data_IF_374388037582
#
_entry.id   IF_374388037582
#
_cell.length_a   1.000
_cell.length_b   1.000
_cell.length_c   1.000
_cell.angle_alpha   90.00
_cell.angle_beta   90.00
_cell.angle_gamma   90.00
#
_symmetry.space_group_name_H-M   'P 1'
#
loop_
_entity.id
_entity.type
_entity.pdbx_description
1 polymer ?
#
# COMPACT_ATOMS: atom_id res chain seq x y z
N UNK A 1 22.54 26.08 5.94
CA UNK A 1 22.70 25.13 7.28
C UNK A 1 21.01 25.45 7.84
N UNK A 2 20.44 24.35 7.23
CA UNK A 2 18.97 23.93 8.13
C UNK A 2 19.30 22.86 8.67
N UNK A 3 18.85 22.64 9.84
CA UNK A 3 19.07 21.65 10.91
C UNK A 3 18.46 20.82 11.34
N UNK A 4 18.75 19.20 10.71
CA UNK A 4 18.19 18.15 11.31
C UNK A 4 17.56 18.81 12.36
N UNK A 5 16.20 18.46 12.53
CA UNK A 5 15.80 18.53 14.07
C UNK A 5 16.50 17.34 14.75
N UNK A 6 17.19 17.96 16.21
CA UNK A 6 18.09 16.47 16.70
C UNK A 6 16.84 15.87 17.03
N UNK A 7 16.93 14.49 17.65
CA UNK A 7 16.30 13.54 18.31
C UNK A 7 15.43 14.04 19.29
N UNK A 8 16.43 14.70 20.31
CA UNK A 8 15.91 15.56 21.52
C UNK A 8 14.86 16.66 21.47
N UNK A 9 14.99 17.58 19.96
CA UNK A 9 14.13 18.68 19.83
C UNK A 9 12.70 18.14 19.10
N UNK A 10 13.13 16.93 18.53
CA UNK A 10 12.04 15.90 17.89
C UNK A 10 11.15 15.34 19.55
N UNK A 11 11.73 15.15 20.58
CA UNK A 11 11.17 14.81 21.54
C UNK A 11 10.83 16.02 22.40
N UNK A 12 11.50 16.32 22.70
CA UNK A 12 10.84 17.98 22.96
C UNK A 12 9.32 18.60 22.86
N UNK A 13 9.62 18.93 21.27
CA UNK A 13 8.42 18.78 20.83
C UNK A 13 7.35 18.00 21.00
N UNK A 14 7.47 16.95 20.81
CA UNK A 14 6.19 15.94 21.43
C UNK A 14 5.85 15.26 22.30
N UNK A 15 6.08 16.40 23.40
CA UNK A 15 6.06 16.62 24.66
C UNK A 15 5.48 17.31 24.64
N UNK A 16 5.59 18.56 24.23
CA UNK A 16 5.10 19.57 24.52
C UNK A 16 3.39 19.46 24.16
N UNK A 17 3.42 19.25 22.45
CA UNK A 17 2.86 18.72 21.99
C UNK A 17 1.39 17.35 22.44
N UNK A 18 2.15 16.61 23.05
CA UNK A 18 1.33 15.49 23.36
C UNK A 18 0.27 15.98 24.98
N UNK A 19 1.40 16.56 25.58
CA UNK A 19 1.00 17.40 27.09
C UNK A 19 -0.22 18.08 26.78
N UNK A 20 -0.50 18.85 25.82
CA UNK A 20 -1.51 19.63 25.42
C UNK A 20 -3.19 18.88 24.79
N UNK A 21 -2.70 17.69 23.86
CA UNK A 21 -3.74 17.38 22.77
C UNK A 21 -4.20 16.19 24.01
N UNK A 22 -3.33 15.73 24.88
CA UNK A 22 -3.94 14.36 25.59
C UNK A 22 -3.78 14.73 26.81
N UNK A 23 -4.23 15.79 27.72
CA UNK A 23 -4.08 15.68 29.05
C UNK A 23 -4.32 14.40 29.75
N UNK A 24 -3.37 14.69 30.75
CA UNK A 24 -3.28 13.96 32.03
C UNK A 24 -4.41 13.93 33.08
N UNK A 25 -4.93 13.55 34.02
CA UNK A 25 -5.52 14.28 35.20
C UNK A 25 -4.51 15.20 35.86
N UNK A 26 -5.02 15.91 36.80
CA UNK A 26 -4.16 16.39 37.80
C UNK A 26 -2.91 15.85 38.51
N UNK A 27 -1.65 16.23 38.28
CA UNK A 27 -0.47 15.58 39.12
C UNK A 27 -0.31 14.51 38.49
N UNK A 28 -0.61 13.90 37.42
CA UNK A 28 0.20 12.91 36.64
C UNK A 28 1.05 12.81 35.82
N UNK A 29 2.21 12.98 36.08
CA UNK A 29 3.51 13.31 34.94
C UNK A 29 3.26 12.38 33.71
N UNK A 30 3.16 12.58 32.37
CA UNK A 30 3.16 12.33 31.29
C UNK A 30 4.64 12.32 29.98
N UNK A 31 4.83 11.62 29.75
CA UNK A 31 6.39 11.56 29.34
C UNK A 31 6.65 10.84 28.26
N UNK A 32 7.08 11.26 26.91
CA UNK A 32 7.31 10.44 25.83
C UNK A 32 8.87 9.30 26.43
N UNK A 33 8.58 8.43 25.60
CA UNK A 33 9.26 7.33 25.84
C UNK A 33 9.65 6.67 24.32
N UNK A 34 11.00 5.94 24.19
CA UNK A 34 11.17 4.40 23.39
C UNK A 34 11.30 5.14 21.85
N UNK A 35 11.82 6.50 21.83
CA UNK A 35 11.58 7.25 20.68
C UNK A 35 12.70 6.80 19.42
N UNK A 36 12.22 6.42 18.76
CA UNK A 36 12.90 5.45 17.46
C UNK A 36 12.42 5.49 15.68
N UNK A 37 13.11 5.69 14.93
CA UNK A 37 12.83 6.36 13.35
C UNK A 37 12.75 4.92 13.05
N UNK A 38 11.37 4.35 12.75
CA UNK A 38 11.14 3.21 11.87
C UNK A 38 11.65 3.48 10.01
N UNK A 39 12.61 2.19 9.64
CA UNK A 39 12.90 2.22 8.56
C UNK A 39 11.69 1.46 7.55
N UNK A 40 11.65 2.17 6.35
CA UNK A 40 10.69 1.57 5.59
C UNK A 40 9.81 2.94 4.63
N UNK A 41 9.94 4.18 5.14
CA UNK A 41 8.89 4.90 4.28
C UNK A 41 10.06 5.98 3.19
N UNK A 42 9.77 5.53 1.87
CA UNK A 42 10.75 5.98 1.02
C UNK A 42 9.93 7.88 0.85
N UNK A 43 9.16 8.18 1.20
CA UNK A 43 8.42 9.35 1.36
C UNK A 43 8.23 10.65 2.28
N UNK A 44 7.74 9.66 3.70
CA UNK A 44 7.87 10.42 5.32
C UNK A 44 8.58 9.81 5.96
N UNK A 45 8.86 10.04 6.69
CA UNK A 45 9.45 9.68 8.33
C UNK A 45 8.42 9.12 9.36
N UNK A 46 8.50 8.09 9.30
CA UNK A 46 7.64 7.28 10.77
C UNK A 46 8.44 6.99 11.92
N UNK A 47 7.80 7.45 13.35
CA UNK A 47 8.50 7.52 14.35
C UNK A 47 7.34 7.04 15.46
N UNK A 48 8.27 5.41 15.82
CA UNK A 48 7.72 4.86 17.23
C UNK A 48 7.65 5.46 18.27
N UNK A 49 7.27 5.68 19.48
CA UNK A 49 7.22 6.31 20.58
C UNK A 49 6.50 5.45 21.81
N UNK A 50 6.54 5.73 23.08
CA UNK A 50 5.69 5.49 23.61
C UNK A 50 5.03 6.45 24.31
N UNK A 51 3.70 6.73 24.81
CA UNK A 51 3.15 7.98 25.65
C UNK A 51 2.78 7.31 26.83
N UNK A 52 4.04 7.53 27.98
CA UNK A 52 3.50 7.14 29.26
C UNK A 52 2.75 8.39 29.85
N UNK A 53 1.01 7.37 30.75
CA UNK A 53 0.70 8.32 31.62
C UNK A 53 0.53 7.60 33.23
N UNK A 54 1.13 8.41 34.11
CA UNK A 54 0.95 7.90 35.50
C UNK A 54 1.08 6.17 35.37
N UNK A 55 2.34 5.74 34.42
CA UNK A 55 2.66 4.19 34.27
C UNK A 55 1.95 3.66 33.11
N UNK A 56 0.65 4.01 32.83
CA UNK A 56 0.15 3.45 31.58
C UNK A 56 0.98 3.85 30.06
N UNK A 57 1.42 3.22 29.56
CA UNK A 57 2.31 3.68 28.28
C UNK A 57 1.39 3.47 26.97
N UNK A 58 1.04 4.35 26.15
CA UNK A 58 -0.04 4.16 25.14
C UNK A 58 1.09 4.51 23.79
N UNK A 59 1.13 3.64 22.67
CA UNK A 59 2.10 2.90 21.84
C UNK A 59 1.37 4.49 20.67
N UNK A 60 2.39 4.52 19.99
CA UNK A 60 2.05 5.91 19.22
C UNK A 60 2.88 5.81 18.02
N UNK A 61 2.56 6.40 17.16
CA UNK A 61 3.51 6.72 15.90
C UNK A 61 3.47 8.02 14.75
N UNK A 62 4.30 8.55 15.30
CA UNK A 62 4.34 10.01 14.63
C UNK A 62 4.60 9.83 12.64
N UNK A 63 3.72 9.77 11.70
CA UNK A 63 4.48 9.74 10.64
C UNK A 63 4.12 11.63 9.76
N UNK A 64 5.66 12.01 9.63
CA UNK A 64 5.73 13.63 9.19
C UNK A 64 6.76 13.65 8.21
N UNK A 65 6.29 14.30 7.32
CA UNK A 65 7.55 15.02 6.19
C UNK A 65 8.70 15.27 6.49
N UNK A 66 9.58 14.87 5.79
CA UNK A 66 10.79 14.99 6.18
C UNK A 66 11.42 16.72 6.38
N UNK A 67 12.03 17.62 7.17
CA UNK A 67 12.54 18.81 7.47
C UNK A 67 13.21 19.10 5.66
N UNK A 68 12.43 19.88 5.42
CA UNK A 68 12.83 20.87 3.88
C UNK A 68 12.10 19.82 2.52
N UNK A 69 11.37 19.00 2.72
CA UNK A 69 10.69 18.48 1.56
C UNK A 69 9.54 19.02 1.00
N UNK A 70 10.53 19.57 0.02
CA UNK A 70 9.27 20.00 -0.74
C UNK A 70 8.30 19.38 -1.07
N UNK A 71 6.75 19.68 -0.70
CA UNK A 71 5.27 18.81 -0.85
C UNK A 71 5.59 18.67 -2.68
N UNK A 72 5.59 17.06 -2.31
CA UNK A 72 5.91 16.55 -4.00
C UNK A 72 4.58 16.85 -4.42
N UNK A 73 3.77 17.85 -5.24
CA UNK A 73 2.60 17.65 -5.92
C UNK A 73 2.37 16.86 -7.02
N UNK A 74 1.75 15.91 -6.38
CA UNK A 74 1.51 14.62 -7.01
C UNK A 74 0.05 14.13 -7.54
N UNK A 75 -0.67 15.22 -6.69
CA UNK A 75 -1.94 15.14 -6.54
C UNK A 75 -2.28 13.88 -5.48
N UNK A 76 -1.38 13.93 -4.88
CA UNK A 76 -1.90 13.34 -3.41
C UNK A 76 -2.38 13.52 -2.46
N UNK A 77 -3.00 13.27 -1.52
CA UNK A 77 -4.05 13.46 -0.28
C UNK A 77 -3.25 14.77 0.35
N UNK A 78 -1.81 14.39 0.88
CA UNK A 78 -1.23 14.51 1.37
C UNK A 78 -1.00 14.53 3.34
N UNK A 79 -0.21 14.58 4.14
CA UNK A 79 -0.34 14.04 5.42
C UNK A 79 -1.77 14.77 5.83
N UNK A 80 -2.07 15.31 5.84
CA UNK A 80 -3.69 16.12 6.23
C UNK A 80 -4.97 15.43 5.60
N UNK A 81 -4.63 15.49 4.68
CA UNK A 81 -5.45 14.33 3.97
C UNK A 81 -5.75 12.82 4.05
N UNK A 82 -3.97 12.07 4.68
CA UNK A 82 -4.21 11.04 4.79
C UNK A 82 -4.88 10.60 6.05
N UNK A 83 -4.44 11.72 7.16
CA UNK A 83 -4.70 11.47 8.03
C UNK A 83 -6.46 11.54 8.22
N UNK A 84 -7.33 12.19 7.51
CA UNK A 84 -8.47 12.35 7.21
C UNK A 84 -9.19 10.85 7.02
N UNK A 85 -8.75 10.71 5.66
CA UNK A 85 -9.05 9.52 5.03
C UNK A 85 -9.07 8.94 5.91
N UNK A 86 -8.10 8.18 6.63
CA UNK A 86 -7.77 7.13 8.52
C UNK A 86 -9.17 7.57 9.01
N UNK A 87 -8.99 8.67 9.25
CA UNK A 87 -10.52 8.90 10.07
C UNK A 87 -11.96 8.61 10.00
N UNK A 88 -12.06 8.77 8.44
CA UNK A 88 -13.28 7.89 7.87
C UNK A 88 -13.11 6.98 7.56
N UNK A 89 -12.74 5.80 7.42
CA UNK A 89 -12.37 4.80 7.20
C UNK A 89 -12.88 3.70 8.41
N UNK A 90 -12.03 3.94 9.73
CA UNK A 90 -12.17 3.35 10.90
C UNK A 90 -14.01 3.36 11.07
N UNK A 91 -15.34 4.24 11.22
CA UNK A 91 -16.56 4.11 11.19
C UNK A 91 -16.66 3.57 10.50
N UNK A 92 -16.23 3.44 8.89
CA UNK A 92 -16.90 2.57 7.65
C UNK A 92 -16.66 0.90 7.81
N UNK A 93 -15.66 0.94 8.81
CA UNK A 93 -15.54 -0.38 9.37
C UNK A 93 -14.45 -1.17 8.58
N UNK A 94 -13.37 -0.33 8.09
CA UNK A 94 -11.87 -0.90 7.84
C UNK A 94 -11.29 -0.78 9.24
N UNK A 95 -10.05 -1.72 9.49
CA UNK A 95 -9.28 -1.51 10.47
C UNK A 95 -7.93 -0.72 10.05
N UNK A 96 -8.03 0.50 10.98
CA UNK A 96 -7.28 1.69 10.49
C UNK A 96 -6.70 1.88 12.25
N UNK A 97 -5.66 2.53 12.44
CA UNK A 97 -4.94 3.09 13.86
C UNK A 97 -5.56 4.32 13.53
N UNK A 98 -6.09 4.83 15.07
CA UNK A 98 -6.84 6.11 15.24
C UNK A 98 -5.83 7.25 15.47
N UNK A 99 -6.32 8.36 14.49
CA UNK A 99 -5.58 9.43 14.19
C UNK A 99 -5.78 9.94 15.36
N UNK A 100 -4.84 10.45 16.63
CA UNK A 100 -5.27 11.23 17.93
C UNK A 100 -4.91 12.94 17.37
N UNK A 101 -4.41 13.17 16.58
CA UNK A 101 -3.23 14.71 16.07
C UNK A 101 -3.20 14.76 15.27
N UNK A 102 -3.27 16.01 13.93
CA UNK A 102 -3.11 16.16 12.75
C UNK A 102 -2.12 17.48 13.76
N UNK A 103 -0.77 17.81 13.20
CA UNK A 103 0.16 18.78 13.04
C UNK A 103 -0.25 20.08 12.85
N UNK A 104 -0.07 20.95 13.53
CA UNK A 104 -0.45 22.32 12.95
C UNK A 104 0.76 23.14 12.85
N UNK A 105 0.76 24.46 12.39
CA UNK A 105 2.34 25.02 12.16
C UNK A 105 3.20 25.29 13.59
N UNK A 106 2.09 26.03 14.40
CA UNK A 106 2.72 26.07 15.46
C UNK A 106 2.85 25.32 16.23
N UNK A 107 2.61 23.96 16.00
CA UNK A 107 3.81 22.42 16.96
C UNK A 107 4.68 22.87 16.55
N UNK A 108 5.61 22.76 15.12
CA UNK A 108 6.74 23.61 15.49
C UNK A 108 7.74 21.89 14.78
N UNK A 109 6.84 20.93 14.35
CA UNK A 109 6.92 19.25 14.13
C UNK A 109 6.62 19.22 12.95
N UNK A 110 6.76 20.33 11.73
CA UNK A 110 6.18 20.25 10.25
C UNK A 110 5.18 19.63 10.19
N UNK A 111 4.54 19.16 8.82
CA UNK A 111 3.47 18.31 8.33
C UNK A 111 3.73 17.41 8.92
N UNK A 112 2.37 16.52 9.38
CA UNK A 112 2.06 15.42 10.01
C UNK A 112 1.10 15.01 10.70
N UNK A 113 0.81 13.98 11.12
CA UNK A 113 0.18 13.54 12.57
C UNK A 113 0.35 12.10 13.31
N UNK A 114 0.49 12.17 14.30
CA UNK A 114 -0.16 11.14 15.53
C UNK A 114 -0.89 9.95 15.64
N UNK A 115 -0.93 9.09 15.25
CA UNK A 115 -1.70 7.87 15.38
C UNK A 115 -1.42 6.88 16.22
N UNK A 116 -2.28 6.02 16.42
CA UNK A 116 -2.05 4.24 17.83
C UNK A 116 -1.31 3.61 17.01
N UNK A 117 -0.17 3.36 17.23
CA UNK A 117 0.45 1.87 16.92
C UNK A 117 0.14 1.03 16.98
N UNK A 118 -0.57 0.35 16.16
CA UNK A 118 -1.00 -1.13 16.38
C UNK A 118 -0.55 -2.21 15.98
N UNK A 119 -0.55 -3.40 16.83
CA UNK A 119 -0.14 -4.83 16.83
C UNK A 119 -0.18 -5.55 15.52
N UNK A 120 0.83 -6.12 14.94
CA UNK A 120 0.64 -6.73 14.13
C UNK A 120 2.32 -6.89 13.25
N UNK A 121 1.98 -8.09 11.77
CA UNK A 121 3.34 -8.44 11.06
C UNK A 121 2.94 -7.91 9.96
N UNK A 122 3.42 -6.90 9.21
CA UNK A 122 3.95 -6.49 8.31
C UNK A 122 4.60 -6.69 6.89
N UNK A 123 6.08 -7.95 7.27
CA UNK A 123 6.34 -8.37 6.22
C UNK A 123 5.81 -9.21 5.70
N UNK A 124 5.51 -8.86 4.28
CA UNK A 124 5.16 -9.63 3.11
C UNK A 124 5.32 -11.29 3.10
N UNK A 125 7.00 -11.30 3.58
CA UNK A 125 6.77 -12.89 3.73
C UNK A 125 6.90 -13.54 4.67
N UNK A 126 6.44 -13.42 5.71
CA UNK A 126 5.69 -13.79 6.85
C UNK A 126 4.25 -14.06 6.63
N UNK A 127 3.41 -13.10 6.42
CA UNK A 127 2.20 -13.07 6.07
C UNK A 127 1.96 -14.01 4.97
N UNK A 128 2.78 -14.42 3.63
CA UNK A 128 2.49 -15.09 2.85
C UNK A 128 3.49 -16.59 3.07
N UNK A 129 3.56 -16.73 4.05
CA UNK A 129 4.53 -18.40 4.45
C UNK A 129 3.40 -19.05 4.60
N UNK A 130 1.84 -19.10 4.43
CA UNK A 130 1.23 -19.70 5.00
C UNK A 130 -0.11 -19.54 3.67
N UNK A 131 -0.94 -20.13 3.69
CA UNK A 131 -2.45 -19.87 3.12
C UNK A 131 -3.20 -19.42 4.19
N UNK A 132 -4.62 -18.50 4.05
CA UNK A 132 -4.74 -17.64 5.10
C UNK A 132 -5.71 -17.42 4.18
N UNK A 133 -6.81 -18.24 4.25
CA UNK A 133 -8.25 -17.63 3.30
C UNK A 133 -9.15 -16.74 4.32
N UNK A 134 -9.37 -16.72 5.17
CA UNK A 134 -10.17 -16.19 5.96
C UNK A 134 -9.20 -14.36 6.24
N UNK A 135 -8.00 -14.04 5.92
CA UNK A 135 -7.08 -13.18 5.59
C UNK A 135 -7.45 -12.31 4.71
N UNK A 136 -7.71 -13.38 3.04
CA UNK A 136 -8.20 -12.91 2.11
C UNK A 136 -9.49 -12.47 1.46
N UNK A 137 -10.34 -13.00 2.10
CA UNK A 137 -11.89 -12.29 2.62
C UNK A 137 -11.74 -11.16 3.48
N UNK A 138 -11.13 -10.91 4.57
CA UNK A 138 -11.28 -9.57 5.24
C UNK A 138 -10.76 -8.77 4.41
N UNK A 139 -9.24 -9.05 3.01
CA UNK A 139 -8.88 -8.14 2.63
C UNK A 139 -9.76 -7.60 1.43
N UNK A 140 -10.81 -8.51 1.03
CA UNK A 140 -11.79 -8.05 0.20
C UNK A 140 -12.89 -7.55 0.76
N UNK A 141 -13.08 -7.79 1.90
CA UNK A 141 -14.04 -6.87 3.04
C UNK A 141 -13.70 -5.54 2.91
N UNK A 142 -12.51 -5.31 3.24
CA UNK A 142 -11.72 -3.79 3.58
C UNK A 142 -11.64 -2.73 2.31
N UNK A 143 -11.17 -3.56 1.23
CA UNK A 143 -11.50 -3.11 0.36
C UNK A 143 -12.62 -2.88 -0.70
N UNK A 144 -13.89 -3.54 -0.53
CA UNK A 144 -15.44 -3.20 -0.69
C UNK A 144 -15.92 -1.88 0.41
N UNK A 145 -15.68 -1.96 1.65
CA UNK A 145 -16.08 -0.88 2.56
C UNK A 145 -15.12 0.42 2.11
N UNK A 146 -13.86 0.40 1.76
CA UNK A 146 -12.80 1.59 0.94
C UNK A 146 -13.76 1.94 0.10
N UNK A 147 -14.31 1.21 -0.80
CA UNK A 147 -14.79 1.61 -2.11
C UNK A 147 -15.41 2.50 -1.98
N UNK A 148 -16.75 1.58 -0.48
CA UNK A 148 -17.57 2.47 -0.76
C UNK A 148 -18.60 4.01 0.13
N UNK A 149 -17.02 4.15 0.41
CA UNK A 149 -16.93 5.69 1.66
C UNK A 149 -16.96 6.93 0.11
N UNK A 150 -18.25 7.56 0.93
CA UNK A 150 -18.14 8.58 -0.38
C UNK A 150 -17.46 9.72 -0.59
N UNK A 151 -17.06 9.78 -2.22
CA UNK A 151 -15.72 10.78 -2.54
C UNK A 151 -16.19 11.98 -2.17
N UNK A 152 -17.49 12.47 -2.16
CA UNK A 152 -17.68 14.04 -1.54
C UNK A 152 -17.75 14.19 -0.49
N UNK A 153 -17.28 13.70 1.06
CA UNK A 153 -17.38 13.33 2.37
C UNK A 153 -15.70 13.28 2.49
N UNK A 154 -14.96 13.79 1.48
CA UNK A 154 -13.36 12.91 1.58
C UNK A 154 -12.90 14.52 0.86
N UNK A 155 -11.56 14.18 1.97
CA UNK A 155 -10.32 15.87 1.16
C UNK A 155 -10.67 15.40 -0.51
N UNK A 156 -10.13 17.01 -0.92
CA UNK A 156 -9.88 16.67 -2.33
C UNK A 156 -8.65 15.53 -2.62
N UNK A 157 -9.27 14.93 -3.86
CA UNK A 157 -8.77 13.97 -4.01
C UNK A 157 -8.77 14.10 -5.94
N UNK A 158 -7.38 13.45 -6.52
CA UNK A 158 -6.99 13.48 -8.15
C UNK A 158 -8.07 12.39 -8.27
N UNK A 159 -8.40 12.39 -9.49
CA UNK A 159 -9.05 11.11 -9.80
C UNK A 159 -8.45 10.91 -11.13
N UNK A 160 -8.82 9.55 -12.24
CA UNK A 160 -8.03 8.60 -12.77
C UNK A 160 -8.87 7.61 -13.57
N UNK A 161 -8.53 7.67 -14.75
CA UNK A 161 -9.35 6.61 -15.62
C UNK A 161 -8.24 5.76 -15.97
N UNK A 162 -8.68 4.37 -16.80
CA UNK A 162 -7.82 3.71 -17.38
C UNK A 162 -6.79 4.22 -18.55
N UNK A 163 -7.23 4.68 -19.22
CA UNK A 163 -6.99 5.54 -20.72
C UNK A 163 -5.48 6.35 -20.19
N UNK A 164 -5.68 7.13 -19.22
CA UNK A 164 -4.77 8.45 -18.43
C UNK A 164 -3.77 7.37 -17.96
N UNK A 165 -4.18 6.36 -17.16
CA UNK A 165 -2.99 5.96 -16.23
C UNK A 165 -2.30 5.05 -17.32
N UNK A 166 -2.47 4.83 -18.47
CA UNK A 166 -1.47 4.56 -19.48
C UNK A 166 -0.77 5.16 -20.05
N UNK A 167 -1.12 6.54 -19.86
CA UNK A 167 -0.47 7.27 -20.63
C UNK A 167 0.46 8.17 -19.55
N UNK A 168 0.61 8.18 -18.53
CA UNK A 168 1.29 8.58 -17.27
C UNK A 168 2.15 7.53 -17.10
N UNK A 169 2.36 6.06 -17.32
CA UNK A 169 2.89 5.12 -17.18
C UNK A 169 3.94 5.26 -18.66
N UNK A 170 3.38 5.46 -19.78
CA UNK A 170 4.39 5.95 -20.92
C UNK A 170 5.21 7.09 -20.68
N UNK A 171 4.42 7.91 -20.25
CA UNK A 171 5.21 8.97 -19.95
C UNK A 171 6.54 9.18 -18.74
N UNK A 172 6.11 7.94 -18.19
CA UNK A 172 6.79 8.34 -16.98
C UNK A 172 8.43 7.14 -17.48
N UNK A 173 7.79 5.82 -17.79
CA UNK A 173 8.91 5.16 -18.49
C UNK A 173 9.27 5.99 -19.60
N UNK A 174 9.39 6.40 -20.54
CA UNK A 174 10.11 7.30 -21.30
C UNK A 174 10.78 8.58 -20.56
N UNK A 175 10.84 8.90 -19.33
CA UNK A 175 12.07 9.87 -19.23
C UNK A 175 13.02 9.14 -18.35
N UNK A 176 12.93 7.22 -18.05
CA UNK A 176 14.00 6.95 -17.97
C UNK A 176 15.14 6.23 -18.96
N UNK A 177 14.42 6.24 -20.32
CA UNK A 177 15.51 5.91 -21.88
C UNK A 177 15.79 4.26 -21.67
N UNK A 178 15.31 3.38 -20.67
CA UNK A 178 15.95 2.26 -21.14
C UNK A 178 14.68 1.49 -21.74
N UNK A 179 15.90 0.88 -23.12
CA UNK A 179 14.36 0.05 -24.01
C UNK A 179 14.43 -1.10 -23.40
N UNK A 180 13.01 -1.11 -22.99
CA UNK A 180 12.41 -2.65 -22.58
C UNK A 180 11.09 -2.97 -23.75
N UNK A 181 11.50 -4.11 -24.63
CA UNK A 181 10.70 -4.25 -25.14
C UNK A 181 9.09 -4.71 -24.64
N UNK A 182 9.26 -5.65 -23.53
CA UNK A 182 8.10 -6.25 -22.88
C UNK A 182 7.45 -5.06 -22.30
N UNK A 183 7.98 -3.92 -21.80
CA UNK A 183 7.33 -2.90 -21.19
C UNK A 183 6.23 -2.15 -22.56
N UNK A 184 6.47 -2.00 -23.84
CA UNK A 184 6.19 -1.33 -24.61
C UNK A 184 5.17 -2.32 -25.20
N UNK A 185 5.57 -3.84 -25.69
CA UNK A 185 4.46 -4.47 -25.33
C UNK A 185 3.20 -4.58 -24.65
N UNK A 186 3.49 -4.40 -23.05
CA UNK A 186 2.65 -4.07 -22.56
C UNK A 186 1.56 -2.85 -22.42
N UNK A 187 2.42 -1.59 -22.92
CA UNK A 187 1.88 -0.35 -22.71
C UNK A 187 0.78 -0.70 -23.71
N UNK A 188 1.30 -1.10 -25.15
CA UNK A 188 0.23 -1.46 -26.53
C UNK A 188 -0.75 -2.14 -26.37
N UNK A 189 -0.42 -3.83 -25.44
CA UNK A 189 -1.57 -3.93 -25.21
C UNK A 189 -2.58 -2.89 -24.04
N UNK A 190 -2.01 -2.42 -23.16
CA UNK A 190 -2.98 -1.95 -22.55
C UNK A 190 -3.52 -0.38 -22.61
N UNK A 191 -3.10 0.10 -24.11
CA UNK A 191 -3.49 1.29 -24.44
C UNK A 191 -4.86 -0.18 -25.74
N UNK A 192 -4.66 -0.72 -26.22
CA UNK A 192 -5.67 -1.24 -27.11
C UNK A 192 -6.52 -2.12 -26.78
N UNK A 193 -6.65 -2.48 -25.19
CA UNK A 193 -7.44 -2.95 -24.26
C UNK A 193 -8.10 -2.47 -22.78
N UNK A 194 -8.06 -1.32 -23.09
CA UNK A 194 -8.56 -0.13 -21.94
C UNK A 194 -10.11 -0.39 -21.82
N UNK A 195 -10.44 -0.89 -20.70
CA UNK A 195 -12.00 -0.70 -20.34
C UNK A 195 -12.67 0.25 -20.41
N UNK A 196 -13.32 0.67 -20.34
CA UNK A 196 -14.62 1.69 -20.31
C UNK A 196 -14.31 2.45 -19.10
N UNK A 197 -14.94 3.52 -18.98
CA UNK A 197 -14.59 4.80 -17.64
C UNK A 197 -15.48 4.34 -17.13
N UNK A 198 -15.39 4.46 -15.55
CA UNK A 198 -16.51 4.03 -14.74
C UNK A 198 -16.80 5.13 -13.69
N UNK A 199 -17.15 5.60 -12.87
CA UNK A 199 -18.23 6.40 -11.55
C UNK A 199 -16.81 6.07 -11.23
N UNK A 200 -15.97 6.86 -10.55
CA UNK A 200 -14.58 6.36 -9.64
C UNK A 200 -15.67 6.42 -8.15
N UNK A 201 -14.89 5.82 -7.58
CA UNK A 201 -14.61 4.93 -6.25
C UNK A 201 -13.40 5.52 -5.10
N UNK A 202 -13.48 5.80 -3.72
CA UNK A 202 -11.96 6.14 -3.25
C UNK A 202 -11.10 4.83 -3.76
N UNK A 203 -10.04 4.88 -4.12
CA UNK A 203 -9.17 3.49 -4.45
C UNK A 203 -7.84 4.17 -3.18
N UNK A 204 -7.23 3.22 -2.25
CA UNK A 204 -5.96 3.14 -1.70
C UNK A 204 -4.90 3.50 -2.41
N UNK A 205 -5.30 2.53 -4.15
CA UNK A 205 -3.87 2.78 -4.49
C UNK A 205 -2.66 2.26 -4.41
N UNK A 206 -2.53 1.80 -3.02
CA UNK A 206 -1.21 0.91 -2.37
C UNK A 206 -1.78 -0.34 -1.66
N UNK A 207 -2.47 -0.70 -1.56
CA UNK A 207 -3.29 -1.95 -1.05
C UNK A 207 -2.74 -3.20 -0.84
N UNK A 208 -1.24 -3.65 0.00
CA UNK A 208 -0.93 -4.61 -0.69
C UNK A 208 0.00 -4.93 0.89
N UNK A 209 0.74 -6.27 0.83
CA UNK A 209 1.51 -6.48 1.72
C UNK A 209 2.67 -5.65 2.18
N UNK A 210 3.24 -4.85 3.48
CA UNK A 210 3.75 -4.30 3.67
C UNK A 210 3.06 -2.74 3.88
N UNK A 211 1.53 -2.72 3.48
CA UNK A 211 0.75 -1.82 4.17
C UNK A 211 0.01 -2.61 4.68
N UNK A 212 -0.43 -3.59 5.03
CA UNK A 212 -1.07 -4.74 5.78
C UNK A 212 -0.70 -4.64 7.03
N UNK A 213 -1.22 -4.57 8.54
CA UNK A 213 -0.67 -5.46 9.57
C UNK A 213 -1.88 -6.52 9.59
N UNK A 214 -1.21 -7.66 9.71
CA UNK A 214 -1.80 -8.92 10.59
C UNK A 214 -1.16 -9.77 11.86
N UNK A 215 -2.59 -9.65 12.86
CA UNK A 215 -2.05 -10.32 13.99
C UNK A 215 -2.34 -11.94 13.37
N UNK A 216 -0.87 -12.77 13.13
CA UNK A 216 -0.45 -13.57 13.16
C UNK A 216 -1.06 -15.05 13.92
N UNK A 217 -0.93 -14.74 15.20
CA UNK A 217 -1.40 -15.78 16.45
C UNK A 217 -2.50 -15.71 16.35
N UNK A 218 -3.30 -15.37 15.83
CA UNK A 218 -4.72 -15.31 15.25
C UNK A 218 -4.79 -16.77 14.56
N UNK A 219 -5.34 -17.80 14.52
CA UNK A 219 -5.72 -19.09 13.49
C UNK A 219 -6.13 -18.40 12.16
N UNK A 220 -5.63 -18.62 11.28
CA UNK A 220 -5.87 -17.78 9.79
C UNK A 220 -5.19 -16.88 9.59
N UNK A 221 -4.88 -15.97 10.58
CA UNK A 221 -4.51 -14.09 10.16
C UNK A 221 -5.51 -13.86 10.37
N UNK A 222 -5.57 -12.71 11.30
CA UNK A 222 -6.43 -11.38 11.02
C UNK A 222 -6.06 -10.13 10.83
N UNK A 223 -6.86 -9.27 9.78
CA UNK A 223 -6.26 -7.92 9.25
C UNK A 223 -6.49 -6.98 10.48
N UNK A 224 -5.39 -6.50 11.09
CA UNK A 224 -5.54 -5.73 12.15
C UNK A 224 -5.55 -4.07 11.42
N UNK A 225 -5.14 -4.11 10.31
CA UNK A 225 -5.03 -2.18 10.00
C UNK A 225 -4.53 -2.53 8.80
N UNK A 226 -4.81 -1.29 7.82
CA UNK A 226 -4.56 -0.85 6.55
C UNK A 226 -3.77 0.28 6.86
N UNK A 227 -2.72 0.38 6.12
CA UNK A 227 -1.42 2.11 6.37
C UNK A 227 -1.36 2.25 4.88
N UNK A 228 -0.81 3.34 5.12
CA UNK A 228 -0.23 3.96 3.90
C UNK A 228 -1.28 4.49 2.96
N UNK A 229 -1.81 5.39 3.34
CA UNK A 229 -3.18 6.05 2.28
C UNK A 229 -2.30 7.26 1.07
N UNK A 230 -1.11 7.33 1.56
CA UNK A 230 -0.55 8.19 0.52
C UNK A 230 -0.93 8.41 -0.87
N UNK A 231 -1.36 7.11 -1.37
CA UNK A 231 -1.64 7.20 -2.96
C UNK A 231 -2.88 7.35 -3.30
N UNK A 232 -3.80 7.29 -1.97
CA UNK A 232 -5.44 7.41 -2.42
C UNK A 232 -6.01 8.03 -2.76
N UNK A 233 -6.97 7.99 -3.95
CA UNK A 233 -7.31 8.77 -5.26
C UNK A 233 -8.80 8.16 -5.27
N UNK A 234 -9.62 8.62 -6.31
CA UNK A 234 -11.02 8.86 -7.06
C UNK A 234 -9.95 7.77 -8.52
N UNK A 235 -10.66 6.47 -8.39
CA UNK A 235 -10.85 5.57 -9.32
C UNK A 235 -11.49 4.44 -9.69
N UNK A 236 -10.93 3.58 -10.41
CA UNK A 236 -11.80 2.10 -10.63
C UNK A 236 -11.23 1.16 -9.29
N UNK A 237 -12.60 0.48 -8.89
CA UNK A 237 -12.24 -0.16 -7.79
C UNK A 237 -11.57 -1.62 -7.93
N UNK A 238 -11.28 -1.95 -9.61
CA UNK A 238 -10.51 -3.38 -9.77
C UNK A 238 -9.37 -3.15 -9.63
N UNK A 239 -8.76 -1.84 -9.42
CA UNK A 239 -7.16 -1.15 -9.13
C UNK A 239 -6.79 -1.91 -8.17
N UNK A 240 -7.26 -1.57 -6.52
CA UNK A 240 -6.96 -2.50 -6.00
C UNK A 240 -6.56 -3.68 -5.56
N UNK A 241 -7.89 -4.28 -5.61
CA UNK A 241 -7.78 -5.83 -6.03
C UNK A 241 -7.11 -6.28 -6.62
N UNK A 242 -6.55 -5.89 -7.98
CA UNK A 242 -5.66 -6.10 -8.76
C UNK A 242 -4.44 -5.99 -8.59
N UNK A 243 -3.49 -4.62 -7.65
CA UNK A 243 -2.72 -4.41 -7.05
C UNK A 243 -2.30 -5.56 -6.09
N UNK A 244 -3.34 -6.04 -5.14
CA UNK A 244 -3.03 -6.75 -3.85
C UNK A 244 -2.61 -8.43 -4.72
N UNK A 245 -3.17 -8.34 -6.24
CA UNK A 245 -2.45 -9.34 -7.12
C UNK A 245 -1.47 -9.45 -8.01
N UNK A 246 -0.50 -8.54 -7.48
CA UNK A 246 0.53 -8.11 -8.58
C UNK A 246 1.48 -9.38 -8.06
N UNK A 247 2.38 -9.97 -8.95
CA UNK A 247 3.05 -11.03 -8.80
C UNK A 247 4.39 -10.71 -7.65
N UNK A 248 5.01 -9.73 -7.37
CA UNK A 248 5.70 -9.28 -7.23
C UNK A 248 5.90 -9.15 -6.21
N UNK A 249 3.94 -9.12 -5.39
CA UNK A 249 3.43 -9.56 -4.12
C UNK A 249 3.24 -10.65 -3.36
N UNK A 250 3.78 -11.63 -4.20
CA UNK A 250 3.59 -13.26 -3.69
C UNK A 250 4.13 -13.83 -3.27
N UNK A 251 5.62 -13.23 -3.00
CA UNK A 251 6.67 -13.66 -2.19
C UNK A 251 6.82 -14.86 -2.50
N UNK A 252 7.71 -15.26 -3.44
CA UNK A 252 7.65 -16.61 -4.43
C UNK A 252 6.77 -17.77 -4.06
N UNK A 253 5.22 -17.25 -3.77
CA UNK A 253 4.20 -18.05 -3.83
C UNK A 253 2.78 -17.96 -5.20
N UNK A 254 3.39 -18.28 -6.27
CA UNK A 254 3.04 -17.96 -7.43
C UNK A 254 1.27 -18.82 -7.35
N UNK A 255 1.75 -20.05 -6.44
CA UNK A 255 0.12 -20.30 -6.79
C UNK A 255 -1.15 -19.95 -5.70
N UNK A 256 -0.73 -19.10 -5.08
CA UNK A 256 -1.60 -17.97 -4.10
C UNK A 256 -1.27 -16.44 -4.67
N UNK A 257 -1.91 -16.24 -5.48
CA UNK A 257 -1.89 -15.09 -6.39
C UNK A 257 -2.42 -14.01 -5.60
N UNK A 258 -2.88 -13.99 -4.71
CA UNK A 258 -3.70 -12.81 -3.73
C UNK A 258 -2.47 -12.85 -2.85
N UNK A 259 -1.55 -11.62 -2.80
CA UNK A 259 -0.54 -11.57 -2.04
C UNK A 259 0.18 -12.33 -1.28
N UNK A 260 0.56 -13.48 -2.23
CA UNK A 260 1.35 -14.93 -1.86
C UNK A 260 0.24 -15.68 -0.33
N UNK A 261 -0.78 -15.39 -0.03
CA UNK A 261 -1.38 -15.89 0.88
C UNK A 261 -2.68 -16.45 0.52
N UNK A 262 -3.39 -15.89 -0.21
CA UNK A 262 -4.71 -16.37 -0.56
C UNK A 262 -5.07 -16.71 -2.02
N UNK A 263 -6.42 -17.03 -2.47
CA UNK A 263 -7.16 -17.30 -3.81
C UNK A 263 -8.33 -16.35 -3.94
N UNK A 264 -8.01 -15.90 -5.72
CA UNK A 264 -8.87 -15.10 -5.80
C UNK A 264 -10.07 -15.26 -5.35
N UNK A 265 -11.11 -16.54 -5.24
CA UNK A 265 -11.83 -16.77 -4.95
C UNK A 265 -12.51 -16.55 -3.33
N UNK A 266 -11.41 -16.34 -2.26
CA UNK A 266 -11.90 -15.93 -1.21
C UNK A 266 -11.55 -14.55 -1.07
N UNK A 267 -10.98 -13.72 -2.39
CA UNK A 267 -10.79 -12.24 -1.99
C UNK A 267 -12.13 -11.97 -2.81
N UNK A 268 -12.73 -12.42 -3.66
CA UNK A 268 -13.78 -12.53 -4.06
C UNK A 268 -15.30 -12.55 -3.50
N UNK A 269 -15.32 -13.52 -2.93
CA UNK A 269 -16.12 -13.48 -1.46
C UNK A 269 -16.23 -12.50 -0.43
N UNK A 270 -14.77 -12.08 -0.07
CA UNK A 270 -15.04 -10.96 1.01
C UNK A 270 -15.73 -9.76 0.66
N UNK A 271 -14.81 -9.93 -0.52
CA UNK A 271 -15.54 -8.29 -1.52
C UNK A 271 -16.73 -7.83 -1.74
N UNK A 272 -17.65 -9.37 -2.31
CA UNK A 272 -18.99 -9.65 -2.56
C UNK A 272 -19.73 -9.35 -1.68
N UNK A 273 -19.40 -10.10 -0.65
CA UNK A 273 -19.95 -10.55 0.99
C UNK A 273 -20.11 -8.91 1.46
N UNK A 274 -19.51 -8.01 1.06
CA UNK A 274 -19.61 -6.50 1.82
C UNK A 274 -19.77 -5.64 0.68
N UNK A 275 -21.12 -5.88 -0.45
CA UNK A 275 -21.36 -5.23 -1.69
C UNK A 275 -20.66 -4.87 -2.48
N UNK A 276 -19.31 -5.02 -2.66
CA UNK A 276 -18.89 -5.03 -4.00
C UNK A 276 -18.73 -6.11 -4.83
N UNK A 277 -18.75 -5.40 -6.50
CA UNK A 277 -18.64 -5.43 -7.32
C UNK A 277 -17.67 -6.30 -8.18
N UNK A 278 -17.25 -7.97 -8.72
CA UNK A 278 -15.98 -8.33 -9.04
C UNK A 278 -16.30 -8.21 -10.80
N UNK A 279 -15.19 -7.54 -11.14
CA UNK A 279 -15.43 -7.43 -12.90
C UNK A 279 -14.07 -8.10 -13.48
N UNK A 280 -14.02 -9.24 -13.85
CA UNK A 280 -12.71 -10.41 -13.69
C UNK A 280 -11.93 -10.03 -14.92
N UNK A 281 -13.01 -9.74 -15.75
CA UNK A 281 -11.89 -8.89 -17.47
C UNK A 281 -11.03 -7.31 -16.87
N UNK A 282 -11.56 -6.85 -16.34
CA UNK A 282 -11.26 -5.27 -15.93
C UNK A 282 -9.77 -5.59 -14.34
N UNK A 283 -10.58 -6.52 -14.08
CA UNK A 283 -9.47 -6.91 -12.88
C UNK A 283 -8.33 -7.11 -13.85
N UNK A 284 -7.96 -8.38 -14.88
CA UNK A 284 -7.00 -8.72 -15.40
C UNK A 284 -6.30 -8.14 -15.87
N UNK A 285 -6.79 -6.67 -16.60
CA UNK A 285 -7.06 -5.41 -17.21
C UNK A 285 -5.28 -4.62 -15.96
N UNK A 286 -6.29 -4.27 -15.39
CA UNK A 286 -5.50 -3.46 -13.99
C UNK A 286 -4.31 -4.51 -13.51
N UNK A 287 -4.44 -5.46 -13.38
CA UNK A 287 -3.30 -6.51 -13.10
C UNK A 287 -1.76 -6.09 -13.81
N UNK A 288 -2.18 -6.47 -15.38
CA UNK A 288 -1.07 -5.77 -16.08
C UNK A 288 -0.98 -4.49 -16.04
N UNK A 289 -1.38 -3.71 -15.84
CA UNK A 289 -0.96 -2.32 -15.55
C UNK A 289 -0.39 -1.88 -14.07
N UNK A 290 -0.68 -2.55 -13.07
CA UNK A 290 -0.50 -2.93 -12.02
C UNK A 290 1.06 -3.10 -12.04
N UNK A 291 1.57 -4.58 -12.90
CA UNK A 291 2.75 -5.17 -12.68
C UNK A 291 3.75 -4.56 -13.11
N UNK A 292 3.20 -3.74 -14.87
CA UNK A 292 4.42 -2.32 -15.41
C UNK A 292 4.05 -1.62 -14.64
N UNK A 293 2.97 -1.00 -13.62
CA UNK A 293 3.69 0.16 -12.79
C UNK A 293 4.85 -0.31 -11.73
N UNK A 294 5.32 -1.60 -11.44
CA UNK A 294 5.98 -1.73 -10.54
C UNK A 294 7.11 -1.87 -11.14
N UNK A 295 6.96 -2.59 -12.26
CA UNK A 295 8.11 -2.53 -12.94
C UNK A 295 8.72 -1.22 -13.89
N UNK A 296 8.00 -0.19 -14.04
CA UNK A 296 8.48 1.44 -14.20
C UNK A 296 9.28 2.21 -12.94
N UNK A 297 8.55 1.74 -11.50
CA UNK A 297 9.04 1.82 -10.35
C UNK A 297 10.52 1.47 -10.05
N UNK A 298 10.54 0.41 -10.11
CA UNK A 298 12.01 -0.45 -9.97
C UNK A 298 12.74 0.35 -11.41
N UNK A 299 12.19 0.49 -12.28
CA UNK A 299 13.53 1.33 -13.35
C UNK A 299 13.98 2.52 -12.82
N UNK A 300 12.76 3.26 -12.72
CA UNK A 300 12.65 4.65 -11.86
C UNK A 300 14.20 4.68 -10.61
N UNK A 301 13.78 3.72 -9.82
CA UNK A 301 14.68 3.72 -8.63
C UNK A 301 16.24 3.46 -8.92
N UNK A 302 16.35 2.41 -10.11
CA UNK A 302 17.35 2.34 -10.21
C UNK A 302 18.71 3.48 -11.35
N UNK A 303 17.43 4.42 -11.77
CA UNK A 303 17.73 5.77 -12.40
C UNK A 303 18.21 6.37 -11.09
N UNK A 304 17.09 6.32 -10.62
CA UNK A 304 17.70 7.37 -9.38
C UNK A 304 19.26 7.00 -8.30
N UNK A 305 19.25 5.83 -8.48
CA UNK A 305 20.86 5.10 -7.82
C UNK A 305 21.94 5.56 -8.89
N UNK A 306 21.86 5.36 -9.94
CA UNK A 306 22.79 5.54 -11.36
C UNK A 306 23.28 7.02 -11.50
N UNK A 307 22.17 7.54 -11.04
CA UNK A 307 22.64 9.11 -11.36
C UNK A 307 23.23 9.50 -10.13
N UNK A 308 23.39 9.11 -9.02
CA UNK A 308 23.48 9.51 -7.46
C UNK A 308 22.52 10.40 -6.80
N UNK A 309 21.26 10.84 -7.73
CA UNK A 309 20.32 11.00 -6.76
C UNK A 309 19.79 10.44 -5.58
N UNK A 310 19.67 9.36 -5.89
CA UNK A 310 19.66 8.53 -4.49
C UNK A 310 20.53 7.68 -4.14
N UNK A 311 22.00 7.49 -4.00
CA UNK A 311 22.54 6.38 -3.89
C UNK A 311 22.55 5.28 -2.62
N UNK A 312 21.44 4.82 -2.50
CA UNK A 312 21.30 4.06 -1.24
C UNK A 312 21.01 2.74 -1.72
N UNK A 313 21.85 1.70 -1.52
CA UNK A 313 22.15 0.37 -1.90
C UNK A 313 20.60 -0.79 -2.23
N UNK A 314 19.35 -0.34 -1.36
CA UNK A 314 18.18 -1.07 -1.20
C UNK A 314 17.50 -0.33 -2.46
N UNK A 315 17.78 0.59 -3.62
CA UNK A 315 17.46 0.91 -4.60
C UNK A 315 17.93 0.41 -5.64
N UNK A 316 19.41 -0.46 -5.49
CA UNK A 316 20.50 -0.65 -6.68
C UNK A 316 19.49 -1.97 -6.54
N UNK A 317 19.12 -2.55 -5.67
CA UNK A 317 18.59 -4.00 -5.27
C UNK A 317 17.38 -4.41 -5.87
N UNK A 318 16.46 -3.13 -5.45
CA UNK A 318 15.23 -3.38 -5.75
C UNK A 318 14.83 -2.84 -7.44
N UNK A 319 15.48 -1.89 -8.56
CA UNK A 319 16.07 -2.03 -9.72
C UNK A 319 16.02 -3.04 -10.34
N UNK A 320 16.74 -4.35 -9.83
CA UNK A 320 17.07 -5.68 -10.42
C UNK A 320 15.47 -6.05 -10.87
N UNK A 321 14.95 -5.93 -10.25
CA UNK A 321 13.49 -6.87 -10.14
C UNK A 321 12.40 -6.05 -11.12
N UNK A 322 13.18 -4.94 -12.37
CA UNK A 322 12.11 -4.66 -13.17
C UNK A 322 12.42 -5.79 -14.22
N UNK A 323 13.46 -6.80 -14.39
CA UNK A 323 13.07 -8.05 -15.35
C UNK A 323 12.23 -9.03 -14.63
N UNK A 324 11.96 -9.09 -13.66
CA UNK A 324 11.09 -9.96 -12.92
C UNK A 324 9.79 -9.46 -13.38
N UNK A 325 9.53 -8.40 -13.68
CA UNK A 325 8.26 -7.96 -14.24
C UNK A 325 7.89 -8.41 -15.54
N UNK A 326 9.25 -8.20 -16.37
CA UNK A 326 9.13 -8.62 -17.65
C UNK A 326 8.49 -9.86 -17.89
N UNK A 327 9.02 -10.72 -16.91
CA UNK A 327 8.41 -12.39 -16.76
C UNK A 327 6.83 -12.36 -16.63
N UNK A 328 6.83 -11.74 -15.54
CA UNK A 328 5.13 -11.31 -15.02
C UNK A 328 4.10 -11.17 -16.20
N UNK A 329 4.53 -9.67 -16.90
CA UNK A 329 3.82 -9.51 -17.80
C UNK A 329 3.67 -10.61 -18.84
N UNK A 330 4.84 -11.18 -19.67
CA UNK A 330 5.02 -12.08 -20.58
C UNK A 330 3.87 -13.25 -20.19
N UNK A 331 3.81 -13.41 -19.01
CA UNK A 331 2.72 -14.43 -18.54
C UNK A 331 1.24 -14.37 -18.40
N UNK A 332 0.90 -12.94 -17.95
CA UNK A 332 -0.14 -12.35 -17.85
C UNK A 332 -0.61 -12.03 -19.77
N UNK A 333 0.43 -11.43 -20.30
CA UNK A 333 -0.41 -11.12 -22.05
C UNK A 333 -0.06 -12.20 -23.01
N UNK A 334 0.27 -13.61 -22.61
CA UNK A 334 0.05 -14.55 -23.02
C UNK A 334 -1.32 -15.49 -23.23
N UNK A 335 -1.90 -16.14 -23.94
CA UNK A 335 -3.24 -16.83 -23.75
C UNK A 335 -2.48 -17.93 -23.00
N UNK A 336 -3.12 -18.19 -22.04
CA UNK A 336 -3.16 -19.50 -21.05
C UNK A 336 -3.28 -20.50 -21.86
N UNK A 337 -2.01 -21.40 -22.34
CA UNK A 337 -2.34 -22.83 -23.00
C UNK A 337 -3.02 -23.58 -21.92
N UNK A 338 -4.04 -24.38 -22.55
CA UNK A 338 -4.66 -25.24 -21.29
C UNK A 338 -3.60 -26.76 -21.15
N UNK A 339 -3.62 -26.64 -19.81
CA UNK A 339 -2.63 -27.87 -18.94
C UNK A 339 -2.52 -29.00 -19.70
N UNK A 340 -1.86 -29.26 -20.66
CA UNK A 340 -2.07 -30.64 -21.39
C UNK A 340 -2.22 -31.92 -20.11
N UNK A 341 -4.12 -31.93 -20.47
CA UNK A 341 -4.47 -33.33 -19.52
C UNK A 341 -3.49 -34.49 -19.09
N UNK A 342 -3.34 -34.62 -17.93
CA UNK A 342 -2.87 -35.57 -17.43
C UNK A 342 -3.17 -36.93 -17.81
N UNK A 343 -2.15 -38.29 -18.42
CA UNK A 343 -1.96 -39.03 -18.80
C UNK A 343 -3.44 -39.95 -18.21
N UNK A 344 -4.14 -40.52 -19.01
CA UNK A 344 -5.44 -41.32 -18.24
C UNK A 344 -4.44 -42.45 -17.61
N UNK A 345 -4.33 -42.48 -16.56
CA UNK A 345 -3.97 -44.15 -16.34
C UNK A 345 -4.97 -45.13 -16.35
N UNK A 346 -3.99 -45.73 -17.43
CA UNK A 346 -4.51 -47.21 -18.00
C UNK A 346 -4.35 -48.24 -16.78
N UNK A 347 -5.42 -48.00 -15.96
CA UNK A 347 -5.90 -49.28 -15.10
C UNK A 347 -5.45 -50.53 -15.91
N UNK A 348 -4.57 -51.48 -15.76
CA UNK A 348 -4.45 -52.84 -16.62
C UNK A 348 -5.23 -53.57 -15.71
N UNK A 349 -6.08 -53.99 -15.62
CA UNK A 349 -6.59 -55.25 -15.43
C UNK A 349 -6.24 -56.30 -15.49
N UNK A 350 -4.83 -57.31 -14.30
CA UNK A 350 -4.55 -58.41 -14.85
C UNK A 350 -5.69 -59.38 -14.08
N UNK A 351 -6.20 -59.90 -15.45
CA UNK A 351 -6.54 -61.21 -15.20
C UNK A 351 -6.12 -62.15 -14.35
#
# INVERSE_FOLDING_TARGET
>A
MTGAASVDGLLAGLQAVLGVAIPSSAGTDATVHQLRRLSGGASQETWAFDWDVGGLAQPLILRRAPPGAALRDRGNPGLAGEAALIRQAGPAGVPVPQVLLVLQPQHGLGDGFIMQRLPGEALGRRIAAAHRPLLAQQCGAALARIHAMPLASLPPLRSTQPAAEVAYLRGWHGRHGTARPVFQLALRWLAQHAPADVAPVLVHGDFRNGNLLVDLECNGGVLTGVLDWELAHGGDPMADLAWLGVPSWCFGQPGRPVGGFGHWAELFDGYRSAGGQVDENRLHWWRVLGTLRWGVMCESMGHAWATGAEPVMEKAAIARRASETEIDLLTLLLPMQPSPAAPAQHHTTVA
#
